data_IF_462618267831
#
_entry.id   IF_462618267831
#
_cell.length_a   1.000
_cell.length_b   1.000
_cell.length_c   1.000
_cell.angle_alpha   90.00
_cell.angle_beta   90.00
_cell.angle_gamma   90.00
#
_symmetry.space_group_name_H-M   'P 1'
#
loop_
_entity.id
_entity.type
_entity.pdbx_description
1 polymer ?
#
# COMPACT_ATOMS: atom_id res chain seq x y z
N UNK A 1 -37.93 2.40 14.60
CA UNK A 1 -37.02 1.49 15.53
C UNK A 1 -35.55 0.94 14.23
N UNK A 2 -35.09 1.94 13.64
CA UNK A 2 -34.37 1.75 12.37
C UNK A 2 -32.78 1.30 12.87
N UNK A 3 -32.34 0.14 12.29
CA UNK A 3 -31.10 -0.64 12.86
C UNK A 3 -29.96 0.31 12.49
N UNK A 4 -29.31 0.97 12.81
CA UNK A 4 -28.21 1.72 12.50
C UNK A 4 -26.67 0.84 11.59
N UNK A 5 -26.59 -0.31 11.55
CA UNK A 5 -25.52 -1.21 10.85
C UNK A 5 -25.75 -1.19 9.41
N UNK A 6 -26.46 -0.83 8.45
CA UNK A 6 -26.92 -0.73 7.39
C UNK A 6 -25.43 0.25 6.08
N UNK A 7 -24.54 0.25 6.77
CA UNK A 7 -23.91 1.45 5.61
C UNK A 7 -22.16 0.91 6.43
N UNK A 8 -21.68 0.11 4.70
CA UNK A 8 -20.32 0.06 5.11
C UNK A 8 -19.53 -0.70 3.82
N UNK A 9 -20.24 -2.00 3.85
CA UNK A 9 -20.00 -2.84 3.32
C UNK A 9 -18.94 -2.83 2.11
N UNK A 10 -19.72 -1.83 0.87
CA UNK A 10 -19.31 -1.50 -0.51
C UNK A 10 -18.24 -0.68 -0.37
N UNK A 11 -18.05 0.37 0.50
CA UNK A 11 -17.04 1.30 0.86
C UNK A 11 -15.80 1.15 0.91
N UNK A 12 -15.89 -0.53 1.41
CA UNK A 12 -14.73 -0.76 2.52
C UNK A 12 -13.78 -1.88 1.50
N UNK A 13 -14.99 -2.45 0.40
CA UNK A 13 -14.33 -3.50 -0.75
C UNK A 13 -13.74 -2.51 -1.58
N UNK A 14 -14.23 -1.08 -1.54
CA UNK A 14 -13.61 -0.22 -3.06
C UNK A 14 -12.23 0.26 -2.31
N UNK A 15 -12.34 0.89 -1.08
CA UNK A 15 -10.80 1.28 -0.59
C UNK A 15 -9.83 -0.65 -0.66
N UNK A 16 -10.09 -1.17 -0.41
CA UNK A 16 -8.91 -2.62 -0.24
C UNK A 16 -8.59 -2.80 -1.76
N UNK A 17 -9.44 -3.13 -2.97
CA UNK A 17 -9.37 -2.67 -4.14
C UNK A 17 -8.44 -1.52 -5.16
N UNK A 18 -8.76 -0.61 -4.49
CA UNK A 18 -8.03 0.69 -4.90
C UNK A 18 -6.23 1.16 -4.24
N UNK A 19 -6.22 0.70 -2.85
CA UNK A 19 -5.28 0.37 -2.02
C UNK A 19 -4.35 -1.40 -2.39
N UNK A 20 -5.13 -1.85 -2.88
CA UNK A 20 -4.63 -3.61 -3.75
C UNK A 20 -3.97 -3.09 -5.26
N UNK A 21 -4.64 -2.29 -5.84
CA UNK A 21 -4.21 -2.26 -7.37
C UNK A 21 -3.07 -1.02 -6.71
N UNK A 22 -3.00 -0.20 -6.37
CA UNK A 22 -1.97 0.75 -6.05
C UNK A 22 -0.91 0.34 -5.48
N UNK A 23 -0.99 -1.22 -4.76
CA UNK A 23 0.35 -1.72 -4.28
C UNK A 23 0.49 -2.36 -5.21
N UNK A 24 -0.21 -3.08 -6.19
CA UNK A 24 0.59 -4.00 -7.49
C UNK A 24 0.86 -3.09 -8.38
N UNK A 25 0.11 -1.98 -8.74
CA UNK A 25 0.81 -1.26 -9.50
C UNK A 25 2.39 -0.66 -9.20
N UNK A 26 2.63 -0.50 -7.75
CA UNK A 26 4.22 -0.01 -7.26
C UNK A 26 4.79 -0.84 -7.14
N UNK A 27 4.29 -2.09 -6.99
CA UNK A 27 5.32 -3.41 -7.26
C UNK A 27 5.87 -3.21 -8.49
N UNK A 28 4.82 -3.52 -9.60
CA UNK A 28 5.09 -4.01 -11.02
C UNK A 28 6.19 -2.81 -11.49
N UNK A 29 5.96 -1.45 -11.41
CA UNK A 29 6.65 -0.27 -11.51
C UNK A 29 7.94 -0.40 -11.26
N UNK A 30 7.89 -0.63 -10.00
CA UNK A 30 9.45 -1.14 -9.28
C UNK A 30 10.25 -2.33 -9.53
N UNK A 31 10.05 -3.70 -10.49
CA UNK A 31 10.49 -4.10 -10.66
C UNK A 31 10.72 -4.00 -12.42
N UNK A 32 10.04 -3.17 -13.00
CA UNK A 32 9.91 -2.89 -14.41
C UNK A 32 10.81 -1.69 -14.41
N UNK A 33 11.10 -1.02 -13.49
CA UNK A 33 12.72 0.11 -13.68
C UNK A 33 13.57 -0.77 -12.82
N UNK A 34 13.41 -1.99 -12.45
CA UNK A 34 14.55 -2.28 -11.31
C UNK A 34 15.91 -1.88 -11.52
N UNK A 35 16.53 -2.27 -12.98
CA UNK A 35 17.76 -1.86 -13.67
C UNK A 35 18.18 -0.03 -13.12
N UNK A 36 17.40 1.09 -14.07
CA UNK A 36 17.66 2.10 -13.46
C UNK A 36 17.54 2.82 -12.41
N UNK A 37 16.76 1.75 -11.70
CA UNK A 37 16.42 2.19 -10.24
C UNK A 37 18.20 2.32 -9.30
N UNK A 38 18.38 0.75 -9.55
CA UNK A 38 19.44 0.52 -8.34
C UNK A 38 21.08 1.28 -9.42
N UNK A 39 20.94 1.36 -10.57
CA UNK A 39 21.96 2.22 -11.38
C UNK A 39 22.00 3.61 -10.75
N UNK A 40 20.47 4.44 -10.44
CA UNK A 40 20.58 5.46 -9.74
C UNK A 40 20.96 5.63 -8.67
N UNK A 41 20.57 4.24 -7.57
CA UNK A 41 20.87 4.48 -6.15
C UNK A 41 22.05 4.20 -5.51
N UNK A 42 22.44 3.32 -6.53
CA UNK A 42 24.00 2.96 -5.92
C UNK A 42 25.33 3.72 -6.55
N UNK A 43 24.84 4.67 -6.78
CA UNK A 43 25.98 5.94 -7.35
C UNK A 43 26.68 6.57 -5.76
N UNK A 44 26.17 6.22 -4.38
CA UNK A 44 26.99 6.36 -3.26
C UNK A 44 26.15 7.90 -2.76
N UNK A 45 26.94 8.38 -1.97
CA UNK A 45 26.35 9.78 -1.41
C UNK A 45 25.08 9.95 -0.79
N UNK A 46 23.77 10.78 -1.43
CA UNK A 46 22.78 10.84 -0.92
C UNK A 46 21.75 10.47 -1.63
N UNK A 47 22.22 9.63 -2.81
CA UNK A 47 21.35 8.42 -3.56
C UNK A 47 20.53 7.48 -3.03
N UNK A 48 20.71 7.25 -1.61
CA UNK A 48 20.35 6.43 -0.78
C UNK A 48 19.15 6.91 -0.41
N UNK A 49 18.78 8.48 -0.36
CA UNK A 49 17.33 8.84 0.31
C UNK A 49 16.77 7.79 -1.14
N UNK A 50 16.78 8.05 -2.03
CA UNK A 50 15.50 7.74 -2.99
C UNK A 50 14.82 5.82 -2.50
N UNK A 51 16.04 4.83 -2.25
CA UNK A 51 15.52 3.67 -1.99
C UNK A 51 14.74 3.63 -0.19
N UNK A 52 15.06 4.55 0.26
CA UNK A 52 14.23 5.03 1.48
C UNK A 52 13.28 5.73 1.35
N UNK A 53 12.89 6.64 0.27
CA UNK A 53 11.55 7.02 0.34
C UNK A 53 11.06 5.88 -0.60
N UNK A 54 11.30 5.38 -1.29
CA UNK A 54 10.87 4.14 -1.71
C UNK A 54 10.19 3.15 -0.79
N UNK A 55 10.46 2.83 0.28
CA UNK A 55 10.61 2.15 1.49
C UNK A 55 9.05 2.53 2.06
N UNK A 56 9.42 3.63 2.51
CA UNK A 56 7.98 4.64 3.31
C UNK A 56 6.97 4.78 1.97
N UNK A 57 7.06 5.21 0.73
CA UNK A 57 5.46 4.86 -0.10
C UNK A 57 5.19 3.40 -0.02
N UNK A 58 5.79 2.33 -0.35
CA UNK A 58 4.81 1.13 -0.33
C UNK A 58 4.96 1.07 1.15
N UNK A 59 5.59 0.98 2.05
CA UNK A 59 5.47 1.10 3.19
C UNK A 59 3.56 1.74 3.72
N UNK A 60 3.04 3.04 3.56
CA UNK A 60 2.16 3.38 3.31
C UNK A 60 1.05 2.93 2.62
N UNK A 61 1.09 2.77 1.26
CA UNK A 61 0.42 1.89 0.27
C UNK A 61 -0.02 0.52 0.71
N UNK A 62 1.07 -0.31 0.93
CA UNK A 62 0.84 -1.85 1.28
C UNK A 62 0.33 -1.86 2.59
N UNK A 63 0.75 -1.19 3.71
CA UNK A 63 -0.05 -1.32 4.91
C UNK A 63 -1.23 -0.68 4.70
N UNK A 64 -1.64 0.25 4.29
CA UNK A 64 -3.00 0.58 4.10
C UNK A 64 -4.05 -0.01 3.42
N UNK A 65 -3.60 -1.05 2.31
CA UNK A 65 -3.93 -1.95 1.82
C UNK A 65 -4.32 -3.30 2.92
N UNK A 66 -3.55 -3.68 3.46
CA UNK A 66 -3.43 -4.74 4.29
C UNK A 66 -4.23 -4.51 5.62
N UNK A 67 -4.19 -3.64 6.32
CA UNK A 67 -5.09 -2.69 7.38
C UNK A 67 -6.38 -2.87 6.80
N UNK A 68 -7.11 -2.63 5.43
CA UNK A 68 -8.59 -2.77 5.11
C UNK A 68 -8.72 -3.97 4.71
N UNK A 69 -7.77 -4.92 4.33
CA UNK A 69 -8.17 -6.45 4.16
C UNK A 69 -8.49 -6.96 4.77
N UNK A 70 -7.76 -7.21 6.13
CA UNK A 70 -8.04 -7.63 7.08
C UNK A 70 -9.70 -7.21 7.78
N UNK A 71 -9.95 -5.43 7.82
CA UNK A 71 -10.85 -5.47 8.30
C UNK A 71 -11.90 -6.05 7.47
N UNK A 72 -11.85 -6.22 6.04
CA UNK A 72 -12.72 -6.89 5.52
C UNK A 72 -12.97 -8.32 5.33
N UNK A 73 -11.83 -8.88 6.40
CA UNK A 73 -12.17 -10.36 7.14
C UNK A 73 -12.74 -10.29 8.35
N UNK A 74 -12.82 -9.35 8.90
CA UNK A 74 -13.24 -9.52 10.36
C UNK A 74 -12.14 -9.03 11.31
N UNK A 75 -11.04 -9.37 11.18
CA UNK A 75 -9.95 -8.79 12.08
C UNK A 75 -9.18 -7.71 11.87
N UNK A 76 -9.41 -7.74 13.69
CA UNK A 76 -9.10 -5.82 13.94
C UNK A 76 -8.31 -6.34 15.13
N UNK A 77 -6.96 -5.25 14.47
CA UNK A 77 -6.12 -5.43 15.60
C UNK A 77 -6.70 -4.86 17.10
N UNK A 78 -6.11 -5.68 17.97
CA UNK A 78 -6.83 -5.10 19.32
C UNK A 78 -6.53 -3.48 19.90
N UNK A 79 -6.97 -3.14 20.05
CA UNK A 79 -6.62 -1.31 20.73
C UNK A 79 -5.56 -1.77 22.46
#
# INVERSE_FOLDING_TARGET
MTDPTSHSGGKMITRVAIYGFISLALYFLLYFFEDPILAFTSQGGWYFIAPVVLAFVFSYFHGSFTSHFWDTLGIKAKK
#
